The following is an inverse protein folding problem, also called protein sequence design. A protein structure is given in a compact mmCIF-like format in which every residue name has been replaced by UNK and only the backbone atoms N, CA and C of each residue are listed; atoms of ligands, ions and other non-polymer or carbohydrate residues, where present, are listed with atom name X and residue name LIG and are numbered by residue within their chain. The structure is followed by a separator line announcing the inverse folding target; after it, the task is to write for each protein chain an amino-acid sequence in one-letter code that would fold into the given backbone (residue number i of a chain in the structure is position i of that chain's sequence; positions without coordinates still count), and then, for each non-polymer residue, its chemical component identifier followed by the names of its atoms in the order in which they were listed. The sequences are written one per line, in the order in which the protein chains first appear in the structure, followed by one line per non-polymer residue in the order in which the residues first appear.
data_IF_415777532545
#
_entry.id   IF_415777532545
#
_cell.length_a   1.000
_cell.length_b   1.000
_cell.length_c   1.000
_cell.angle_alpha   90.00
_cell.angle_beta   90.00
_cell.angle_gamma   90.00
#
_symmetry.space_group_name_H-M   'P 1'
#
loop_
_entity.id
_entity.type
_entity.pdbx_description
1 polymer ?
#
# COMPACT_ATOMS: atom_id res chain seq x y z
N UNK A 1 -10.52 -24.64 19.68
CA UNK A 1 -11.05 -23.73 18.29
C UNK A 1 -12.72 -23.80 18.49
N UNK A 2 -13.04 -25.06 18.04
CA UNK A 2 -14.72 -25.62 18.35
C UNK A 2 -15.33 -25.30 19.37
N UNK A 3 -14.38 -25.09 20.38
CA UNK A 3 -15.25 -25.24 22.03
C UNK A 3 -15.13 -24.05 22.15
N UNK A 4 -13.76 -23.45 21.87
CA UNK A 4 -13.86 -21.87 22.25
C UNK A 4 -14.61 -20.52 20.85
N UNK A 5 -15.09 -21.16 20.02
CA UNK A 5 -15.35 -20.29 19.11
C UNK A 5 -17.18 -20.36 18.46
N UNK A 6 -17.33 -21.86 19.45
CA UNK A 6 -18.16 -21.81 19.06
C UNK A 6 -19.60 -21.08 19.23
N UNK A 7 -20.40 -20.69 17.86
CA UNK A 7 -21.49 -19.62 18.13
C UNK A 7 -20.69 -18.19 17.93
N UNK A 8 -19.64 -17.94 17.82
CA UNK A 8 -19.33 -17.00 16.86
C UNK A 8 -19.52 -16.88 15.76
N UNK A 9 -20.22 -15.84 15.62
CA UNK A 9 -20.90 -15.49 13.60
C UNK A 9 -20.08 -14.73 12.89
N UNK A 10 -19.69 -15.79 11.87
CA UNK A 10 -18.57 -15.37 10.62
C UNK A 10 -19.05 -15.36 9.08
N UNK A 11 -18.97 -14.18 8.96
CA UNK A 11 -19.52 -13.74 7.36
C UNK A 11 -18.99 -14.37 6.20
N UNK A 12 -17.32 -15.42 6.57
CA UNK A 12 -16.43 -15.80 5.94
C UNK A 12 -16.09 -17.19 6.16
N UNK A 13 -16.90 -17.71 6.60
CA UNK A 13 -16.58 -19.26 7.45
C UNK A 13 -14.86 -18.93 8.10
N UNK A 14 -14.87 -20.01 8.73
CA UNK A 14 -13.50 -19.98 9.27
C UNK A 14 -12.22 -21.77 9.39
N UNK A 15 -11.55 -21.87 9.86
CA UNK A 15 -10.80 -23.04 10.56
C UNK A 15 -11.21 -23.26 11.34
N UNK A 16 -11.48 -25.05 11.53
CA UNK A 16 -11.32 -25.22 12.86
C UNK A 16 -10.39 -26.02 13.18
N UNK A 17 -10.12 -26.51 13.99
CA UNK A 17 -8.71 -27.25 14.96
C UNK A 17 -8.18 -28.44 14.23
N UNK A 18 -9.48 -29.30 13.35
CA UNK A 18 -8.35 -30.47 12.74
C UNK A 18 -8.12 -29.52 11.17
N UNK A 19 -8.62 -28.63 10.83
CA UNK A 19 -8.43 -28.09 9.87
C UNK A 19 -7.09 -27.38 9.73
N UNK A 20 -6.86 -26.70 11.08
CA UNK A 20 -5.51 -25.83 11.48
C UNK A 20 -4.47 -26.72 11.96
N UNK A 21 -5.15 -28.28 12.39
CA UNK A 21 -3.93 -29.09 12.50
C UNK A 21 -3.40 -29.83 11.39
N UNK A 22 -4.62 -30.32 10.54
CA UNK A 22 -4.00 -30.92 8.87
C UNK A 22 -3.12 -30.01 8.81
N UNK A 23 -3.19 -28.65 8.29
CA UNK A 23 -2.09 -27.47 7.16
C UNK A 23 -1.14 -27.80 8.31
N UNK A 24 -0.87 -27.73 9.58
CA UNK A 24 0.23 -28.07 10.02
C UNK A 24 1.24 -29.58 10.10
N UNK A 25 0.32 -30.48 10.14
CA UNK A 25 0.77 -31.66 9.70
C UNK A 25 1.57 -31.59 8.09
N UNK A 26 0.76 -31.24 7.08
CA UNK A 26 0.96 -31.26 5.77
C UNK A 26 2.33 -30.47 5.29
N UNK A 27 2.04 -29.15 6.41
CA UNK A 27 3.67 -28.23 6.38
C UNK A 27 4.82 -28.99 6.73
N UNK A 28 4.82 -29.63 8.14
CA UNK A 28 5.63 -30.30 8.51
C UNK A 28 6.30 -31.94 7.59
N UNK A 29 5.16 -32.56 7.65
CA UNK A 29 5.60 -33.45 6.32
C UNK A 29 5.86 -33.00 4.84
N UNK A 30 6.14 -31.89 4.94
CA UNK A 30 6.51 -31.08 3.46
C UNK A 30 7.73 -30.90 3.28
N UNK A 31 7.89 -30.56 4.73
CA UNK A 31 9.22 -29.88 4.96
C UNK A 31 10.17 -30.85 5.12
N UNK A 32 10.05 -32.10 5.44
CA UNK A 32 11.08 -33.03 6.04
C UNK A 32 10.83 -34.27 4.26
N UNK A 33 10.18 -34.23 3.29
CA UNK A 33 10.44 -34.89 2.02
C UNK A 33 11.95 -34.74 1.69
N UNK A 34 12.75 -35.94 1.80
CA UNK A 34 14.01 -35.71 0.97
C UNK A 34 13.32 -35.49 -0.47
N UNK A 35 14.29 -34.71 -0.80
CA UNK A 35 14.45 -34.25 -2.18
C UNK A 35 13.54 -33.18 -3.09
N UNK A 36 12.69 -32.68 -2.36
CA UNK A 36 11.81 -31.58 -2.69
C UNK A 36 12.82 -30.45 -2.91
N UNK A 37 12.75 -30.03 -4.08
CA UNK A 37 13.52 -28.49 -4.22
C UNK A 37 12.60 -27.03 -3.86
N UNK A 38 12.83 -26.49 -2.66
CA UNK A 38 12.00 -25.52 -2.48
C UNK A 38 11.82 -24.19 -3.61
N UNK A 39 10.45 -24.32 -3.67
CA UNK A 39 9.78 -23.54 -4.32
C UNK A 39 10.13 -22.13 -3.90
N UNK A 40 10.54 -21.18 -4.87
CA UNK A 40 10.51 -19.79 -4.72
C UNK A 40 9.41 -18.96 -5.71
N UNK A 41 8.45 -19.03 -5.22
CA UNK A 41 6.93 -18.60 -5.71
C UNK A 41 7.08 -16.61 -6.38
N UNK A 42 7.69 -16.17 -5.77
CA UNK A 42 8.38 -15.22 -5.78
C UNK A 42 7.29 -14.16 -5.11
N UNK A 43 6.89 -14.61 -3.96
CA UNK A 43 5.85 -14.01 -2.90
C UNK A 43 6.04 -12.81 -2.48
N UNK A 44 7.53 -12.96 -1.79
CA UNK A 44 8.47 -11.50 -1.22
C UNK A 44 9.68 -11.11 -1.77
N UNK A 45 9.74 -11.56 -3.02
CA UNK A 45 10.84 -11.10 -4.08
C UNK A 45 10.20 -11.51 -5.32
N UNK A 46 10.14 -10.14 -6.57
CA UNK A 46 9.86 -10.51 -7.72
C UNK A 46 10.43 -11.57 -8.25
N UNK A 47 9.86 -12.35 -8.92
CA UNK A 47 10.60 -13.42 -9.85
C UNK A 47 9.41 -13.45 -11.18
N UNK A 48 10.20 -13.65 -12.50
CA UNK A 48 9.11 -13.42 -13.31
C UNK A 48 8.31 -14.62 -13.54
N UNK A 49 7.62 -14.99 -14.15
CA UNK A 49 6.09 -15.97 -13.82
C UNK A 49 5.78 -16.46 -13.03
N UNK A 50 6.35 -15.88 -11.87
CA UNK A 50 5.99 -15.87 -10.10
C UNK A 50 4.88 -15.60 -9.94
N UNK A 51 4.39 -15.11 -8.58
CA UNK A 51 3.51 -14.35 -7.71
C UNK A 51 3.41 -12.88 -8.65
N UNK A 52 2.41 -12.49 -8.87
CA UNK A 52 1.92 -11.10 -9.63
C UNK A 52 2.23 -10.07 -8.22
N UNK A 53 2.73 -8.97 -8.62
CA UNK A 53 3.44 -7.88 -7.80
C UNK A 53 2.54 -6.84 -8.75
N UNK A 54 2.44 -6.04 -7.40
CA UNK A 54 1.21 -4.91 -8.34
C UNK A 54 2.31 -3.21 -8.22
N UNK A 55 3.71 -3.54 -7.71
CA UNK A 55 4.64 -3.22 -8.07
C UNK A 55 5.49 -3.84 -8.75
N UNK A 56 5.31 -4.13 -10.18
CA UNK A 56 6.99 -5.41 -10.43
C UNK A 56 7.68 -4.17 -10.75
N UNK A 57 9.05 -5.17 -11.56
CA UNK A 57 10.28 -3.65 -11.83
C UNK A 57 9.67 -2.84 -12.54
N UNK A 58 8.72 -3.10 -14.08
CA UNK A 58 8.35 -2.42 -14.82
C UNK A 58 7.99 -0.98 -14.33
N UNK A 59 6.86 -1.33 -13.67
CA UNK A 59 5.96 -0.13 -12.93
C UNK A 59 6.85 0.64 -12.31
N UNK A 60 7.84 0.17 -11.26
CA UNK A 60 8.44 1.16 -10.41
C UNK A 60 9.81 2.27 -11.83
N UNK A 61 10.17 1.45 -12.42
CA UNK A 61 10.81 1.96 -13.60
C UNK A 61 9.91 2.78 -14.28
N UNK A 62 9.25 2.74 -14.72
CA UNK A 62 8.44 3.75 -15.67
C UNK A 62 7.55 5.07 -14.43
N UNK A 63 7.65 4.85 -13.51
CA UNK A 63 7.25 5.65 -12.62
C UNK A 63 8.43 6.50 -12.25
N UNK A 64 10.18 5.74 -12.07
CA UNK A 64 11.14 6.51 -11.96
C UNK A 64 11.27 7.56 -12.96
N UNK A 65 11.43 6.97 -14.17
CA UNK A 65 11.37 7.74 -15.27
C UNK A 65 10.51 8.98 -15.47
N UNK A 66 8.98 8.84 -15.19
CA UNK A 66 8.31 9.61 -15.03
C UNK A 66 8.62 10.92 -14.38
N UNK A 67 8.89 10.44 -13.17
CA UNK A 67 8.98 11.41 -11.71
C UNK A 67 10.90 12.40 -12.15
N UNK A 68 11.45 11.59 -13.04
CA UNK A 68 13.09 12.25 -12.95
C UNK A 68 12.73 12.85 -14.04
N UNK A 69 12.26 12.51 -15.35
CA UNK A 69 11.55 13.79 -16.38
C UNK A 69 11.05 14.94 -16.72
N UNK A 70 9.83 14.08 -15.41
CA UNK A 70 8.57 15.38 -15.54
C UNK A 70 7.90 15.23 -16.29
N UNK A 71 8.04 14.50 -16.97
CA UNK A 71 7.01 13.96 -18.67
C UNK A 71 5.80 13.71 -18.37
N UNK A 72 4.64 13.88 -19.04
CA UNK A 72 3.56 13.48 -19.13
C UNK A 72 3.11 12.80 -19.55
N UNK A 73 3.81 12.16 -20.33
CA UNK A 73 3.68 11.02 -21.19
C UNK A 73 4.57 10.03 -20.61
N UNK A 74 5.46 10.37 -20.11
CA UNK A 74 6.26 9.21 -19.30
C UNK A 74 5.10 8.94 -18.27
N UNK A 75 4.65 9.50 -17.51
CA UNK A 75 3.71 8.98 -16.38
C UNK A 75 2.24 8.49 -17.28
N UNK A 76 1.69 8.99 -18.19
CA UNK A 76 0.99 7.88 -18.89
C UNK A 76 1.56 6.42 -19.14
N UNK A 77 2.46 6.44 -19.41
CA UNK A 77 2.82 5.30 -19.88
C UNK A 77 2.80 4.23 -18.34
N UNK A 78 3.38 4.73 -17.15
CA UNK A 78 3.46 4.55 -16.07
C UNK A 78 1.79 3.71 -16.08
N UNK A 79 1.48 5.18 -15.66
CA UNK A 79 -0.65 4.55 -15.81
C UNK A 79 -1.19 3.34 -16.34
N UNK A 80 -0.51 3.30 -17.79
CA UNK A 80 -1.15 1.97 -18.53
C UNK A 80 -0.64 0.81 -18.08
N UNK A 81 0.95 0.65 -17.65
CA UNK A 81 0.94 -0.46 -17.38
C UNK A 81 0.56 -0.75 -16.17
N UNK A 82 -0.08 0.14 -14.86
CA UNK A 82 -0.80 -0.18 -13.95
C UNK A 82 -2.01 -0.48 -14.32
N UNK A 83 -2.70 0.16 -15.21
CA UNK A 83 -4.43 0.06 -15.38
C UNK A 83 -4.53 -1.33 -16.03
N UNK A 84 -3.48 -1.70 -17.09
CA UNK A 84 -3.83 -3.27 -18.12
C UNK A 84 -2.66 -4.20 -16.87
N UNK A 85 -2.39 -4.14 -15.55
CA UNK A 85 -2.14 -5.63 -14.83
C UNK A 85 -3.06 -6.51 -14.82
N UNK A 86 -3.41 -7.26 -14.54
CA UNK A 86 -4.01 -8.31 -14.61
C UNK A 86 -4.92 -7.76 -13.13
N UNK A 87 -5.82 -8.81 -12.47
CA UNK A 87 -6.78 -8.77 -11.27
C UNK A 87 -5.47 -9.01 -9.80
N UNK A 88 -4.99 -8.56 -9.37
CA UNK A 88 -4.47 -8.83 -7.89
C UNK A 88 -5.07 -8.95 -6.71
N UNK A 89 -5.96 -7.85 -6.46
CA UNK A 89 -6.60 -7.66 -5.07
C UNK A 89 -8.19 -7.14 -5.39
N UNK A 90 -9.10 -7.43 -4.54
CA UNK A 90 -10.51 -7.00 -4.77
C UNK A 90 -10.81 -5.69 -5.34
N UNK A 91 -9.57 -4.73 -4.52
CA UNK A 91 -10.64 -3.28 -5.48
C UNK A 91 -9.80 -3.16 -6.91
N UNK A 92 -8.96 -4.34 -7.43
CA UNK A 92 -8.99 -3.89 -8.89
C UNK A 92 -10.47 -5.03 -9.59
N UNK A 93 -11.43 -5.29 -9.08
CA UNK A 93 -12.69 -5.59 -9.11
C UNK A 93 -13.44 -4.36 -8.95
N UNK A 94 -13.45 -3.67 -8.29
CA UNK A 94 -14.27 -2.38 -8.32
C UNK A 94 -14.03 -1.20 -8.67
N UNK A 95 -15.67 -0.83 -9.60
CA UNK A 95 -15.65 0.38 -10.24
C UNK A 95 -16.40 1.53 -9.54
N UNK A 96 -15.85 2.65 -9.87
CA UNK A 96 -16.83 3.76 -9.09
C UNK A 96 -18.50 4.01 -10.03
N UNK A 97 -19.00 3.70 -9.35
CA UNK A 97 -20.41 3.97 -9.76
C UNK A 97 -20.39 5.11 -9.61
N UNK A 98 -20.90 5.31 -11.37
CA UNK A 98 -20.95 6.81 -12.13
C UNK A 98 -21.99 6.87 -12.57
N UNK A 99 -23.17 7.78 -12.22
CA UNK A 99 -24.27 8.21 -13.28
C UNK A 99 -24.24 9.00 -13.77
N UNK A 100 -24.18 9.43 -15.15
CA UNK A 100 -23.77 10.26 -15.98
C UNK A 100 -25.45 11.23 -15.72
N UNK A 101 -26.65 10.81 -15.05
CA UNK A 101 -27.32 12.03 -14.92
C UNK A 101 -27.17 12.74 -13.78
N UNK A 102 -26.52 12.10 -12.84
CA UNK A 102 -25.86 13.18 -11.74
C UNK A 102 -24.62 14.01 -12.38
N UNK A 103 -24.43 14.45 -13.17
CA UNK A 103 -23.17 15.02 -13.97
C UNK A 103 -23.43 16.23 -13.24
N UNK A 104 -22.41 17.17 -12.45
CA UNK A 104 -22.10 18.56 -12.54
C UNK A 104 -21.86 19.76 -12.98
N UNK A 105 -21.85 20.78 -13.43
CA UNK A 105 -20.22 22.17 -13.98
C UNK A 105 -19.77 21.13 -13.06
N UNK A 106 -18.62 21.55 -14.18
CA UNK A 106 -17.07 21.57 -13.71
C UNK A 106 -16.76 22.60 -12.58
N UNK A 107 -17.26 23.52 -12.60
CA UNK A 107 -16.72 25.02 -11.96
C UNK A 107 -17.91 24.53 -10.20
N UNK A 108 -18.30 23.64 -10.28
CA UNK A 108 -19.06 23.29 -9.34
C UNK A 108 -18.46 22.10 -8.47
N UNK A 109 -17.12 21.68 -9.12
CA UNK A 109 -16.43 20.67 -8.93
C UNK A 109 -15.30 21.74 -7.90
N UNK A 110 -15.26 20.73 -6.18
CA UNK A 110 -14.37 21.10 -5.83
C UNK A 110 -12.88 21.08 -5.96
N UNK A 111 -11.70 22.05 -6.26
CA UNK A 111 -10.79 21.84 -7.09
C UNK A 111 -10.09 21.00 -5.69
N UNK A 112 -8.79 19.98 -6.58
CA UNK A 112 -8.41 19.48 -5.79
C UNK A 112 -7.45 19.83 -5.13
N UNK A 113 -6.75 21.19 -5.25
CA UNK A 113 -5.74 21.84 -4.00
C UNK A 113 -6.73 22.01 -2.56
N UNK A 114 -7.89 22.12 -2.85
CA UNK A 114 -8.67 22.34 -1.69
C UNK A 114 -9.23 20.75 -1.02
N UNK A 115 -8.74 19.63 -1.50
CA UNK A 115 -8.98 18.82 -1.42
C UNK A 115 -7.57 18.06 -0.06
N UNK A 116 -6.20 18.35 -0.82
CA UNK A 116 -5.11 17.63 0.11
C UNK A 116 -5.14 17.89 1.56
N UNK A 117 -6.12 19.32 1.52
CA UNK A 117 -5.54 19.33 3.46
C UNK A 117 -6.80 18.24 4.06
N UNK A 118 -7.30 17.42 3.54
CA UNK A 118 -8.25 16.08 4.12
C UNK A 118 -7.39 15.00 4.37
N UNK A 119 -5.79 15.06 3.64
CA UNK A 119 -4.95 13.67 3.41
C UNK A 119 -3.72 14.07 4.12
N UNK A 120 -3.70 12.88 4.48
CA UNK A 120 -2.41 13.11 5.52
C UNK A 120 -1.80 11.70 4.94
N UNK A 121 0.23 11.57 5.37
CA UNK A 121 0.84 10.60 4.91
C UNK A 121 0.38 9.09 5.90
N UNK A 122 1.19 8.34 5.07
CA UNK A 122 0.89 6.98 6.66
C UNK A 122 1.49 6.73 7.50
N UNK A 123 1.63 6.86 8.36
CA UNK A 123 2.23 6.35 9.82
C UNK A 123 3.94 6.07 9.55
N UNK A 124 4.66 7.15 9.66
CA UNK A 124 6.17 6.81 9.01
C UNK A 124 7.01 6.95 10.38
N UNK A 125 7.38 5.81 10.79
CA UNK A 125 7.90 5.36 11.92
C UNK A 125 9.79 5.68 11.51
N UNK A 126 10.28 6.42 11.96
CA UNK A 126 11.94 6.50 11.65
C UNK A 126 12.73 5.52 11.83
N UNK A 127 12.43 4.91 12.70
CA UNK A 127 12.96 3.33 12.90
C UNK A 127 12.99 2.38 11.72
N UNK A 128 11.91 2.90 10.85
CA UNK A 128 11.56 2.00 9.39
C UNK A 128 11.96 2.63 8.28
N UNK A 129 12.38 3.87 8.10
CA UNK A 129 12.54 4.63 7.06
C UNK A 129 14.02 5.63 7.78
N UNK A 130 15.00 5.66 6.43
CA UNK A 130 15.96 6.61 6.56
C UNK A 130 15.52 8.05 6.43
N UNK A 131 15.93 8.57 7.42
CA UNK A 131 15.51 10.62 7.99
C UNK A 131 15.33 10.85 6.59
N UNK A 132 15.96 11.13 5.33
CA UNK A 132 16.01 11.57 3.86
C UNK A 132 14.44 11.27 3.53
N UNK A 133 14.29 9.92 3.30
CA UNK A 133 13.22 9.58 2.48
C UNK A 133 11.87 10.06 4.18
N UNK A 134 11.83 10.39 5.37
CA UNK A 134 10.85 10.94 6.39
C UNK A 134 11.09 12.15 5.76
N UNK A 135 11.91 12.97 5.71
CA UNK A 135 12.18 14.40 5.27
C UNK A 135 11.08 14.48 4.10
N UNK A 136 11.78 13.83 3.05
CA UNK A 136 11.23 14.36 1.82
C UNK A 136 9.72 14.08 1.90
N UNK A 137 9.07 13.10 2.38
CA UNK A 137 7.11 13.02 2.42
C UNK A 137 7.02 14.03 3.12
N UNK A 138 7.52 14.62 4.30
CA UNK A 138 7.10 15.30 5.24
C UNK A 138 7.33 17.06 4.31
N UNK A 139 8.32 16.89 3.54
CA UNK A 139 8.37 18.37 3.08
C UNK A 139 6.96 18.20 1.54
N UNK A 140 6.91 16.81 0.96
CA UNK A 140 5.93 17.03 -0.19
C UNK A 140 5.02 17.15 0.55
N UNK A 141 4.32 16.76 1.71
CA UNK A 141 3.04 16.83 2.77
C UNK A 141 2.63 18.24 2.94
N UNK A 142 3.75 19.07 3.36
CA UNK A 142 3.87 20.45 3.52
C UNK A 142 3.56 21.32 2.74
N UNK A 143 4.20 21.01 1.46
CA UNK A 143 4.17 21.77 0.30
C UNK A 143 2.41 21.66 -0.63
N UNK A 144 1.98 20.29 -0.52
CA UNK A 144 1.07 20.08 -0.75
C UNK A 144 -0.21 20.67 0.21
N UNK A 145 -0.13 21.07 0.91
CA UNK A 145 -0.75 21.83 2.20
C UNK A 145 -1.78 19.86 2.32
N UNK A 146 -1.36 19.03 2.94
CA UNK A 146 -2.05 17.98 3.55
C UNK A 146 -1.05 17.70 4.63
N UNK A 147 -0.65 16.50 5.32
CA UNK A 147 -0.68 16.51 6.55
C UNK A 147 0.47 15.36 6.84
N UNK A 148 1.78 15.54 7.38
CA UNK A 148 2.56 14.40 7.27
C UNK A 148 2.62 13.57 8.67
N UNK A 149 2.55 12.49 8.76
CA UNK A 149 2.64 11.71 10.20
C UNK A 149 3.67 10.96 10.76
N UNK A 150 4.41 11.08 11.75
CA UNK A 150 5.95 10.87 12.71
C UNK A 150 5.42 9.31 13.04
N UNK A 151 4.32 8.95 13.22
CA UNK A 151 3.16 7.60 13.65
C UNK A 151 4.42 7.87 15.24
N UNK A 152 4.73 6.47 15.86
CA UNK A 152 5.19 6.15 17.30
C UNK A 152 6.56 7.11 17.31
N UNK A 153 6.98 7.00 16.43
CA UNK A 153 8.75 7.22 16.68
C UNK A 153 9.00 8.42 16.66
N UNK A 154 8.17 9.32 16.53
CA UNK A 154 8.35 10.63 16.68
C UNK A 154 9.31 11.00 15.50
N UNK A 155 9.85 12.64 15.73
CA UNK A 155 10.92 12.76 14.91
C UNK A 155 12.19 14.38 15.55
N UNK A 156 13.18 14.37 15.14
CA UNK A 156 14.31 15.07 15.66
C UNK A 156 13.73 16.04 15.71
N UNK A 157 13.86 17.25 17.24
CA UNK A 157 13.59 18.45 17.85
C UNK A 157 14.29 19.44 16.54
N UNK A 158 15.15 19.23 16.14
CA UNK A 158 15.83 20.21 15.12
C UNK A 158 14.93 20.65 13.81
N UNK A 159 13.85 19.37 13.67
CA UNK A 159 13.13 19.77 12.64
C UNK A 159 11.36 20.53 12.81
N UNK A 160 11.62 20.84 13.94
CA UNK A 160 10.45 21.48 14.42
C UNK A 160 10.35 23.19 14.17
N UNK A 161 9.13 23.53 13.60
CA UNK A 161 9.58 24.67 12.57
C UNK A 161 10.19 25.11 11.16
N UNK A 162 10.34 24.12 10.77
CA UNK A 162 11.02 23.69 9.55
C UNK A 162 10.02 23.29 8.57
N UNK A 163 10.28 23.20 7.57
CA UNK A 163 9.67 22.65 6.15
C UNK A 163 9.53 20.94 6.37
N UNK A 164 10.42 20.59 7.25
CA UNK A 164 10.49 19.02 7.24
C UNK A 164 9.71 18.55 8.81
N UNK A 165 8.96 19.52 9.24
CA UNK A 165 7.95 19.15 10.48
C UNK A 165 6.85 17.95 10.21
N UNK A 166 6.70 17.16 11.04
CA UNK A 166 5.14 16.44 11.01
C UNK A 166 4.43 17.07 11.81
N UNK A 167 3.23 17.09 11.37
CA UNK A 167 2.29 17.58 11.93
C UNK A 167 1.34 16.59 12.88
N UNK A 168 1.53 15.45 12.56
CA UNK A 168 0.29 14.87 13.49
C UNK A 168 1.60 14.08 14.52
N UNK A 169 1.76 14.34 15.62
CA UNK A 169 2.37 13.87 16.51
C UNK A 169 1.32 12.94 16.88
N UNK A 170 1.65 12.00 17.22
CA UNK A 170 1.11 11.17 18.25
C UNK A 170 1.45 11.12 19.77
N UNK A 171 0.71 12.16 20.90
CA UNK A 171 1.30 12.72 21.98
C UNK A 171 0.91 10.94 22.79
N UNK A 172 2.50 10.70 23.35
CA UNK A 172 2.35 9.15 23.65
C UNK A 172 1.48 10.04 25.50
#
# INVERSE_FOLDING_TARGET
MAQCLAGMVSRIAGKNFAMLQKDIIDLHQNAWRANVALTHPGFLKYKPQGEAHAYHPEAVKALQIAVRSGSYDAFKHFQQIVDNRGVLCIRDLLKLKIDANQSININDVVPADNLYSRFDSAAMSIGALSPEAHEAIAIAMNRLGGFSNSGEGGEDPKRYGTETVSYTHLRA
#
